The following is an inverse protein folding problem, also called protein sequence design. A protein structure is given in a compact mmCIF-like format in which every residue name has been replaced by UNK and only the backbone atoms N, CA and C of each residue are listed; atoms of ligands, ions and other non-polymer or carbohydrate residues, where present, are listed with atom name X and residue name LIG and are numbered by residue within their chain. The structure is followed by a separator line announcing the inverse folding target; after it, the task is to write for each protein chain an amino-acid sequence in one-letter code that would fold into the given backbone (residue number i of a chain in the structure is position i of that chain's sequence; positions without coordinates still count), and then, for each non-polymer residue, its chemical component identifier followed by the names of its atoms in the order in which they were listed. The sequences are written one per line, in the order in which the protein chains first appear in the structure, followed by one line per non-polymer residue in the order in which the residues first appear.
data_IF_758846436829
#
_entry.id   IF_758846436829
#
_cell.length_a   1.000
_cell.length_b   1.000
_cell.length_c   1.000
_cell.angle_alpha   90.00
_cell.angle_beta   90.00
_cell.angle_gamma   90.00
#
_symmetry.space_group_name_H-M   'P 1'
#
loop_
_entity.id
_entity.type
_entity.pdbx_description
1 polymer ?
#
# COMPACT_ATOMS: atom_id res chain seq x y z
N UNK A 1 -8.08 -1.27 -30.56
CA UNK A 1 -8.58 0.15 -31.03
C UNK A 1 -9.33 0.57 -31.24
N UNK A 2 -10.37 0.85 -31.46
CA UNK A 2 -11.68 0.90 -31.95
C UNK A 2 -12.00 2.52 -32.72
N UNK A 3 -12.63 2.53 -34.33
CA UNK A 3 -12.35 3.58 -34.45
C UNK A 3 -13.94 3.79 -34.99
N UNK A 4 -14.94 4.44 -34.78
CA UNK A 4 -16.08 5.15 -35.93
C UNK A 4 -16.27 6.36 -35.65
N UNK A 5 -16.94 6.68 -37.26
CA UNK A 5 -16.40 7.90 -37.78
C UNK A 5 -15.23 8.45 -38.04
N UNK A 6 -14.25 8.09 -37.88
CA UNK A 6 -13.01 8.33 -37.76
C UNK A 6 -12.25 9.18 -36.18
N UNK A 7 -13.25 9.14 -35.28
CA UNK A 7 -12.99 8.51 -33.57
C UNK A 7 -12.95 7.18 -33.32
N UNK A 8 -11.98 7.73 -32.26
CA UNK A 8 -11.61 6.61 -31.39
C UNK A 8 -12.88 6.38 -30.45
N UNK A 9 -13.19 5.31 -30.16
CA UNK A 9 -14.62 4.57 -29.37
C UNK A 9 -14.18 3.57 -28.40
N UNK A 10 -14.92 3.45 -27.52
CA UNK A 10 -14.61 1.97 -27.00
C UNK A 10 -16.27 1.21 -27.02
N UNK A 11 -16.27 0.05 -26.89
CA UNK A 11 -16.90 -0.80 -26.75
C UNK A 11 -17.18 -0.72 -25.60
N UNK A 12 -18.36 -2.17 -25.18
CA UNK A 12 -18.21 -2.28 -23.76
C UNK A 12 -17.22 -3.33 -23.40
N UNK A 13 -16.84 -4.35 -24.34
CA UNK A 13 -15.95 -5.26 -24.03
C UNK A 13 -14.77 -4.24 -23.90
N UNK A 14 -13.87 -2.87 -24.67
CA UNK A 14 -12.84 -2.68 -24.60
C UNK A 14 -13.15 -2.05 -23.14
N UNK A 15 -13.80 -1.29 -22.47
CA UNK A 15 -14.34 -0.54 -21.29
C UNK A 15 -14.11 -2.03 -20.50
N UNK A 16 -14.56 -2.66 -20.44
CA UNK A 16 -14.17 -3.88 -19.51
C UNK A 16 -12.67 -4.49 -19.22
N UNK A 17 -12.00 -4.31 -20.31
CA UNK A 17 -10.44 -4.88 -20.57
C UNK A 17 -9.65 -3.82 -19.76
N UNK A 18 -10.17 -2.81 -20.52
CA UNK A 18 -8.99 -1.07 -20.48
C UNK A 18 -9.57 -0.89 -18.53
N UNK A 19 -10.43 -1.03 -18.42
CA UNK A 19 -10.65 -0.32 -16.80
C UNK A 19 -11.57 -1.81 -15.64
N UNK A 20 -11.22 -2.54 -16.08
CA UNK A 20 -11.42 -3.63 -15.29
C UNK A 20 -13.19 -4.08 -14.24
N UNK A 21 -14.03 -3.20 -15.51
CA UNK A 21 -15.11 -2.79 -14.96
C UNK A 21 -16.12 -4.35 -15.54
N UNK A 22 -16.80 -4.39 -14.04
CA UNK A 22 -17.68 -5.56 -14.82
C UNK A 22 -18.63 -4.99 -15.70
N UNK A 23 -19.73 -6.21 -16.45
CA UNK A 23 -20.84 -5.63 -17.52
C UNK A 23 -21.43 -5.09 -16.70
N UNK A 24 -22.08 -5.88 -15.89
CA UNK A 24 -23.52 -5.64 -15.04
C UNK A 24 -23.24 -3.61 -14.88
N UNK A 25 -22.33 -3.36 -14.13
CA UNK A 25 -21.80 -2.36 -13.97
C UNK A 25 -21.98 -0.82 -14.53
N UNK A 26 -21.50 -1.70 -16.16
CA UNK A 26 -21.32 -0.48 -17.11
C UNK A 26 -22.74 -0.55 -17.78
N UNK A 27 -23.65 -1.77 -17.71
CA UNK A 27 -25.47 -1.69 -17.96
C UNK A 27 -26.04 -1.14 -16.77
N UNK A 28 -25.52 -1.11 -15.56
CA UNK A 28 -26.56 -0.20 -14.83
C UNK A 28 -26.42 1.31 -15.25
N UNK A 29 -24.93 1.92 -15.09
CA UNK A 29 -24.53 3.17 -15.59
C UNK A 29 -25.39 3.99 -16.59
N UNK A 30 -25.58 2.93 -17.71
CA UNK A 30 -25.97 3.26 -19.02
C UNK A 30 -27.76 3.53 -19.13
N UNK A 31 -27.86 2.31 -18.45
CA UNK A 31 -29.49 2.61 -17.46
C UNK A 31 -29.78 3.85 -17.24
N UNK A 32 -28.91 3.95 -15.90
CA UNK A 32 -29.35 5.81 -15.42
C UNK A 32 -28.42 6.45 -15.85
N UNK A 33 -28.40 6.69 -17.35
CA UNK A 33 -27.59 7.98 -17.79
C UNK A 33 -28.57 9.41 -17.30
N UNK A 34 -29.44 9.22 -17.63
CA UNK A 34 -30.47 10.37 -17.38
C UNK A 34 -29.94 11.37 -15.95
N UNK A 35 -29.92 10.35 -15.19
CA UNK A 35 -29.65 10.63 -13.52
C UNK A 35 -27.92 10.90 -13.26
N UNK A 36 -27.07 10.17 -13.99
CA UNK A 36 -25.40 9.80 -13.17
C UNK A 36 -24.58 10.53 -14.41
N UNK A 37 -25.50 11.28 -15.55
CA UNK A 37 -24.78 12.35 -16.79
C UNK A 37 -23.88 11.01 -17.84
N UNK A 38 -23.74 9.94 -17.36
CA UNK A 38 -23.33 9.29 -18.89
C UNK A 38 -23.27 9.16 -20.15
N UNK A 39 -22.36 9.34 -21.23
CA UNK A 39 -22.52 9.53 -22.29
C UNK A 39 -23.43 9.04 -22.93
N UNK A 40 -23.91 9.36 -24.40
CA UNK A 40 -24.98 8.55 -24.77
C UNK A 40 -23.77 7.85 -26.11
N UNK A 41 -24.66 6.73 -26.47
CA UNK A 41 -23.67 6.16 -27.53
C UNK A 41 -23.47 6.77 -29.01
N UNK A 42 -22.19 6.93 -29.51
CA UNK A 42 -21.87 7.66 -30.39
C UNK A 42 -21.75 6.93 -31.63
N UNK A 43 -22.50 5.25 -31.68
CA UNK A 43 -23.29 4.57 -32.42
C UNK A 43 -22.57 2.88 -32.34
N UNK A 44 -22.87 1.67 -33.20
CA UNK A 44 -22.63 0.88 -33.20
C UNK A 44 -21.44 0.44 -34.08
N UNK A 45 -20.62 -0.46 -33.79
CA UNK A 45 -19.35 -1.55 -33.78
C UNK A 45 -19.36 -2.32 -34.41
N UNK A 46 -20.04 -2.80 -34.92
CA UNK A 46 -21.07 -3.92 -35.62
C UNK A 46 -22.12 -4.16 -34.95
N UNK A 47 -22.33 -5.08 -33.75
CA UNK A 47 -23.63 -5.37 -33.03
C UNK A 47 -23.15 -4.88 -31.75
N UNK A 48 -22.33 -3.97 -31.38
CA UNK A 48 -22.21 -3.08 -30.14
C UNK A 48 -22.16 -1.98 -30.52
N UNK A 49 -23.06 -1.31 -29.16
CA UNK A 49 -22.67 -0.40 -28.68
C UNK A 49 -21.36 0.40 -28.60
N UNK A 50 -21.04 1.75 -29.05
CA UNK A 50 -19.84 1.99 -29.19
C UNK A 50 -19.85 3.86 -28.53
N UNK A 51 -18.93 4.27 -27.27
CA UNK A 51 -18.97 5.67 -27.22
C UNK A 51 -17.39 6.24 -27.32
N UNK A 52 -18.32 7.64 -27.47
CA UNK A 52 -16.90 8.28 -27.66
C UNK A 52 -15.89 7.69 -26.70
N UNK A 53 -14.21 8.12 -27.20
CA UNK A 53 -13.48 7.10 -26.00
C UNK A 53 -13.04 8.42 -24.77
N UNK A 54 -13.00 10.40 -25.86
CA UNK A 54 -13.20 11.33 -24.75
C UNK A 54 -13.89 11.49 -24.03
N UNK A 55 -15.44 11.35 -24.77
CA UNK A 55 -16.10 11.63 -23.90
C UNK A 55 -16.42 10.63 -22.59
N UNK A 56 -16.14 9.35 -22.83
CA UNK A 56 -16.05 8.25 -21.79
C UNK A 56 -15.16 8.80 -20.81
N UNK A 57 -14.04 9.00 -21.14
CA UNK A 57 -12.74 9.32 -20.51
C UNK A 57 -13.64 10.26 -19.13
N UNK A 58 -13.47 11.27 -19.93
CA UNK A 58 -14.09 12.40 -19.01
C UNK A 58 -15.19 12.23 -18.36
N UNK A 59 -16.19 11.36 -18.59
CA UNK A 59 -17.04 11.32 -17.60
C UNK A 59 -17.11 10.20 -16.47
N UNK A 60 -16.03 9.20 -16.62
CA UNK A 60 -15.58 8.27 -16.39
C UNK A 60 -14.33 8.73 -14.91
N UNK A 61 -13.96 9.56 -15.54
CA UNK A 61 -12.89 10.61 -14.12
C UNK A 61 -13.69 11.39 -13.47
N UNK A 62 -14.50 11.99 -13.99
CA UNK A 62 -15.67 12.57 -13.01
C UNK A 62 -16.53 12.21 -12.20
N UNK A 63 -17.02 10.97 -12.63
CA UNK A 63 -17.87 10.11 -11.89
C UNK A 63 -17.26 9.21 -10.96
N UNK A 64 -16.16 8.71 -11.44
CA UNK A 64 -15.33 8.09 -10.18
C UNK A 64 -15.17 8.92 -8.66
N UNK A 65 -14.78 10.74 -9.39
CA UNK A 65 -14.13 11.93 -8.62
C UNK A 65 -15.68 12.42 -7.92
N UNK A 66 -17.11 11.89 -8.29
CA UNK A 66 -17.93 12.43 -8.13
C UNK A 66 -18.63 12.32 -6.41
N UNK A 67 -18.22 13.92 -6.00
CA UNK A 67 -18.85 13.94 -4.03
C UNK A 67 -17.45 14.03 -3.62
N UNK A 68 -16.23 13.82 -4.33
CA UNK A 68 -15.05 13.53 -3.46
C UNK A 68 -14.46 14.89 -3.67
N UNK A 69 -13.87 16.09 -2.96
CA UNK A 69 -13.71 17.25 -2.69
C UNK A 69 -11.79 16.92 -3.41
N UNK A 70 -11.88 18.02 -4.01
CA UNK A 70 -10.44 17.98 -4.61
C UNK A 70 -9.27 18.16 -3.99
N UNK A 71 -8.13 17.26 -4.11
CA UNK A 71 -7.44 17.25 -3.10
C UNK A 71 -7.03 15.61 -2.22
N UNK A 72 -8.14 15.36 -2.50
CA UNK A 72 -8.38 13.50 -1.86
C UNK A 72 -8.14 12.71 -2.68
N UNK A 73 -7.33 11.89 -2.38
CA UNK A 73 -6.66 10.74 -3.11
C UNK A 73 -6.69 9.68 -2.22
N UNK A 74 -7.30 8.36 -2.76
CA UNK A 74 -7.99 7.03 -2.77
C UNK A 74 -5.96 6.63 -1.94
N UNK A 75 -6.08 5.61 -1.63
CA UNK A 75 -5.16 4.47 -0.95
C UNK A 75 -4.11 4.14 -1.98
N UNK A 76 -4.92 3.81 -3.67
CA UNK A 76 -3.98 3.58 -4.55
C UNK A 76 -3.54 4.48 -5.31
N UNK A 77 -3.97 5.61 -5.37
CA UNK A 77 -3.80 6.82 -6.06
C UNK A 77 -2.40 7.55 -4.78
N UNK A 78 -2.14 7.30 -3.78
CA UNK A 78 -1.28 6.90 -2.87
C UNK A 78 0.12 6.42 -3.34
N UNK A 79 -0.22 5.03 -3.26
CA UNK A 79 0.39 4.41 -4.14
C UNK A 79 1.30 4.88 -5.46
N UNK A 80 0.63 5.07 -6.29
CA UNK A 80 1.28 5.31 -7.57
C UNK A 80 1.95 6.53 -7.53
N UNK A 81 1.60 7.57 -6.44
CA UNK A 81 1.90 9.13 -6.72
C UNK A 81 3.10 9.09 -6.08
N UNK A 82 3.46 8.06 -5.08
CA UNK A 82 4.53 7.99 -4.20
C UNK A 82 5.84 6.89 -4.04
N UNK A 83 4.89 6.22 -5.21
CA UNK A 83 6.22 4.79 -5.41
C UNK A 83 6.03 3.89 -4.23
N UNK A 84 5.01 3.80 -3.57
CA UNK A 84 4.92 2.69 -2.60
C UNK A 84 4.32 1.73 -2.13
N UNK A 85 4.56 0.59 -2.20
CA UNK A 85 3.86 -0.84 -1.85
C UNK A 85 2.52 -0.54 -1.55
N UNK A 86 1.40 -1.40 -1.96
CA UNK A 86 0.10 -1.52 -1.63
C UNK A 86 0.62 -2.08 0.32
N UNK A 87 1.44 -3.23 0.28
CA UNK A 87 1.63 -3.68 1.70
C UNK A 87 2.46 -2.66 2.69
N UNK A 88 2.98 -2.24 2.29
CA UNK A 88 3.57 -0.90 3.44
C UNK A 88 1.90 -0.07 3.35
N UNK A 89 1.81 0.15 2.45
CA UNK A 89 0.55 1.42 3.07
C UNK A 89 -0.52 0.61 3.88
N UNK A 90 -0.90 -0.46 3.55
CA UNK A 90 -1.64 -1.64 4.82
C UNK A 90 -0.90 -1.51 5.99
N UNK A 91 0.36 -1.69 5.95
CA UNK A 91 0.99 -1.53 7.30
C UNK A 91 1.02 -0.40 8.61
N UNK A 92 0.85 0.57 7.32
CA UNK A 92 1.07 1.88 7.95
C UNK A 92 0.06 2.86 8.32
N UNK A 93 -1.24 1.79 7.81
CA UNK A 93 -2.52 2.15 8.41
C UNK A 93 -2.78 1.35 9.15
N UNK A 94 -2.52 -0.16 9.37
CA UNK A 94 -2.71 -0.84 10.70
C UNK A 94 -1.99 -0.33 11.93
N UNK A 95 -0.67 0.69 11.73
CA UNK A 95 0.01 0.85 13.13
C UNK A 95 -0.40 2.31 12.88
N UNK A 96 -1.73 2.76 12.56
CA UNK A 96 -1.50 3.90 12.64
C UNK A 96 -1.88 5.02 13.98
N UNK A 97 -2.10 3.87 14.80
CA UNK A 97 -2.58 4.40 16.30
C UNK A 97 -0.77 5.24 16.79
N UNK A 98 -0.04 4.23 16.75
CA UNK A 98 1.70 4.51 17.19
C UNK A 98 1.78 5.14 16.06
N UNK A 99 2.25 5.39 14.39
CA UNK A 99 2.77 6.22 13.77
C UNK A 99 2.23 7.98 13.38
N UNK A 100 1.11 7.63 13.84
CA UNK A 100 0.35 9.27 13.70
C UNK A 100 0.13 9.67 12.27
N UNK A 101 -0.38 8.11 11.30
CA UNK A 101 -1.01 8.17 9.58
C UNK A 101 -2.41 9.01 10.14
N UNK A 102 -2.36 10.23 9.15
CA UNK A 102 -3.53 11.00 8.93
C UNK A 102 -4.97 9.83 8.65
N UNK A 103 -6.45 10.53 9.58
CA UNK A 103 -7.25 10.03 9.05
C UNK A 103 -8.00 10.31 7.82
N UNK A 104 -8.94 9.16 7.61
CA UNK A 104 -9.76 9.40 6.38
C UNK A 104 -10.49 10.73 6.25
N UNK A 105 -10.19 11.47 5.40
CA UNK A 105 -11.07 12.69 5.08
C UNK A 105 -11.96 12.66 4.42
N UNK A 106 -12.25 11.72 3.83
CA UNK A 106 -13.44 11.06 3.18
C UNK A 106 -13.83 9.60 3.12
N UNK A 107 -15.14 9.41 2.70
CA UNK A 107 -15.83 8.16 2.20
C UNK A 107 -16.54 8.15 1.50
N UNK A 108 -16.55 7.63 0.07
CA UNK A 108 -17.78 7.26 -1.12
C UNK A 108 -17.81 5.92 -1.40
N UNK A 109 -18.87 5.67 -0.88
CA UNK A 109 -19.57 3.56 -0.67
C UNK A 109 -18.05 3.07 1.00
N UNK A 110 -17.34 2.31 -0.51
CA UNK A 110 -16.57 1.79 0.06
C UNK A 110 -15.31 2.29 0.00
N UNK A 111 -14.82 3.35 -1.01
CA UNK A 111 -13.72 3.80 -1.04
C UNK A 111 -13.55 4.81 0.50
N UNK A 112 -12.33 4.84 0.86
CA UNK A 112 -11.37 5.30 1.10
C UNK A 112 -10.76 6.70 1.04
N UNK A 113 -10.96 7.86 0.99
CA UNK A 113 -9.97 8.90 0.63
C UNK A 113 -9.39 9.57 2.10
N UNK A 114 -7.93 10.17 1.26
CA UNK A 114 -7.17 11.00 2.47
C UNK A 114 -6.93 12.30 1.72
N UNK A 115 -6.42 13.08 2.77
CA UNK A 115 -6.30 14.46 2.11
C UNK A 115 -4.83 14.27 1.32
N UNK A 116 -4.54 14.64 0.70
CA UNK A 116 -3.08 14.09 -0.36
C UNK A 116 -1.84 15.24 0.41
N UNK A 117 -2.06 16.48 1.03
CA UNK A 117 -0.80 17.12 0.94
C UNK A 117 -0.61 16.71 2.46
N UNK A 118 -1.65 16.26 3.16
CA UNK A 118 -1.49 15.79 4.71
C UNK A 118 -0.83 15.00 4.89
N UNK A 119 -1.33 13.83 3.95
CA UNK A 119 -0.77 12.28 3.79
C UNK A 119 0.55 12.52 3.50
N UNK A 120 1.06 13.33 2.28
CA UNK A 120 2.28 13.83 1.45
C UNK A 120 3.59 14.08 2.69
N UNK A 121 2.53 15.00 3.56
CA UNK A 121 3.79 16.05 4.65
C UNK A 121 4.53 14.81 5.80
N UNK A 122 2.88 14.29 5.94
CA UNK A 122 3.07 12.86 7.42
C UNK A 122 4.02 11.66 6.95
N UNK A 123 4.01 11.60 5.55
CA UNK A 123 4.76 10.38 4.60
C UNK A 123 6.36 10.71 5.07
N UNK A 124 6.55 12.53 4.35
CA UNK A 124 7.53 12.43 4.89
C UNK A 124 9.03 12.85 5.72
N UNK A 125 8.21 13.05 6.74
CA UNK A 125 8.20 13.26 8.09
C UNK A 125 8.57 11.80 8.60
N UNK A 126 7.36 11.09 8.20
CA UNK A 126 7.71 9.60 8.54
C UNK A 126 8.97 8.85 7.88
N UNK A 127 9.34 8.78 7.11
CA UNK A 127 10.70 8.33 6.14
C UNK A 127 11.47 9.08 6.68
N UNK A 128 11.58 10.46 7.05
CA UNK A 128 13.16 10.59 7.44
C UNK A 128 13.08 10.11 8.96
N UNK A 129 12.00 9.66 9.77
CA UNK A 129 11.76 9.74 11.19
C UNK A 129 12.95 7.90 11.07
N UNK A 130 13.95 7.91 11.64
CA UNK A 130 14.43 6.53 12.09
C UNK A 130 12.75 5.19 13.10
N UNK A 131 13.03 4.59 12.69
CA UNK A 131 11.88 3.21 13.39
C UNK A 131 12.48 3.71 14.90
N UNK A 132 11.20 4.64 15.75
CA UNK A 132 11.30 3.97 16.93
C UNK A 132 11.65 2.47 17.84
N UNK A 133 12.59 2.86 18.03
CA UNK A 133 13.44 1.81 18.55
C UNK A 133 12.85 1.38 19.54
N UNK A 134 11.77 0.77 20.05
CA UNK A 134 11.92 0.13 21.47
C UNK A 134 12.66 -0.63 21.83
N UNK A 135 13.54 -0.28 23.16
CA UNK A 135 14.13 -1.47 24.15
C UNK A 135 13.88 -2.48 24.30
N UNK A 136 12.79 -2.67 24.38
CA UNK A 136 11.94 -4.02 24.31
C UNK A 136 11.32 -5.04 23.64
N UNK A 137 11.86 -4.28 22.36
CA UNK A 137 11.99 -5.14 20.90
C UNK A 137 12.25 -5.97 20.85
N UNK A 138 11.48 -7.29 20.39
CA UNK A 138 11.87 -8.48 20.52
C UNK A 138 12.80 -8.52 18.62
N UNK A 139 14.06 -8.59 18.77
CA UNK A 139 15.08 -8.22 17.78
C UNK A 139 15.54 -9.83 17.18
N UNK A 140 16.11 -10.07 15.96
CA UNK A 140 16.53 -11.64 15.58
C UNK A 140 18.52 -11.41 15.78
N UNK A 141 18.78 -12.25 16.10
CA UNK A 141 20.07 -12.32 15.29
C UNK A 141 20.99 -11.50 14.56
N UNK A 142 20.28 -11.31 13.29
CA UNK A 142 20.50 -10.54 12.22
C UNK A 142 20.69 -8.58 12.67
N UNK A 143 19.17 -8.70 13.02
CA UNK A 143 19.55 -7.37 14.21
C UNK A 143 19.96 -6.93 14.95
N UNK A 144 20.39 -8.42 15.94
CA UNK A 144 21.51 -8.28 16.68
C UNK A 144 23.00 -7.99 16.31
N UNK A 145 23.36 -8.71 15.46
CA UNK A 145 24.50 -8.22 14.46
C UNK A 145 24.83 -6.63 14.19
N UNK A 146 23.43 -6.46 13.56
CA UNK A 146 23.34 -5.15 12.83
C UNK A 146 23.78 -3.86 14.19
N UNK A 147 22.71 -4.07 15.48
CA UNK A 147 23.12 -3.23 16.78
C UNK A 147 25.07 -2.91 17.23
N UNK A 148 25.03 -4.15 17.02
CA UNK A 148 26.50 -4.52 17.56
C UNK A 148 28.17 -3.77 16.18
N UNK A 149 27.02 -3.75 15.40
CA UNK A 149 28.23 -3.29 13.92
C UNK A 149 28.92 -4.78 13.35
N UNK A 150 28.98 -5.68 13.90
CA UNK A 150 29.60 -7.21 13.39
C UNK A 150 28.73 -7.57 11.91
N UNK A 151 29.92 -8.57 11.24
CA UNK A 151 29.14 -9.45 10.47
C UNK A 151 28.10 -9.76 10.19
N UNK A 152 27.59 -10.21 9.31
CA UNK A 152 25.99 -11.02 9.98
C UNK A 152 26.58 -12.68 10.03
N UNK A 153 28.10 -13.00 9.54
CA UNK A 153 28.76 -14.34 9.20
C UNK A 153 28.88 -14.89 10.69
N UNK A 154 29.59 -13.53 11.19
CA UNK A 154 29.88 -13.94 12.75
C UNK A 154 29.15 -13.97 13.85
N UNK A 155 27.60 -13.92 14.03
CA UNK A 155 26.61 -13.45 14.82
C UNK A 155 26.22 -14.85 14.80
N UNK A 156 26.36 -15.98 13.46
CA UNK A 156 25.47 -17.18 13.37
C UNK A 156 25.86 -17.91 13.92
N UNK A 157 27.29 -18.16 14.30
CA UNK A 157 27.42 -19.51 15.52
C UNK A 157 27.20 -19.15 16.77
N UNK A 158 26.89 -17.71 17.10
CA UNK A 158 26.57 -17.81 18.84
C UNK A 158 25.27 -18.57 19.08
N UNK A 159 24.25 -18.85 18.88
CA UNK A 159 23.12 -19.87 18.94
C UNK A 159 23.99 -20.63 19.71
N UNK A 160 25.14 -21.82 19.31
CA UNK A 160 26.36 -22.63 19.40
C UNK A 160 27.43 -22.51 20.34
N UNK A 161 27.95 -21.76 20.12
CA UNK A 161 29.37 -20.89 21.18
C UNK A 161 28.61 -19.75 21.06
N UNK A 162 27.96 -19.28 22.35
CA UNK A 162 27.87 -17.69 22.46
C UNK A 162 28.96 -17.42 23.01
N UNK A 163 29.42 -15.67 22.80
CA UNK A 163 30.50 -15.45 24.07
C UNK A 163 30.50 -14.61 25.14
N UNK A 164 31.59 -14.83 25.73
CA UNK A 164 30.95 -14.16 27.20
C UNK A 164 30.16 -13.50 27.60
N UNK A 165 29.10 -13.51 28.37
CA UNK A 165 28.27 -12.65 28.64
C UNK A 165 26.89 -12.17 27.73
N UNK A 166 27.26 -13.03 26.80
CA UNK A 166 25.75 -12.95 25.28
C UNK A 166 24.34 -13.13 26.39
N UNK A 167 23.56 -12.38 26.12
CA UNK A 167 22.06 -12.45 26.53
C UNK A 167 21.31 -13.55 25.98
N UNK A 168 20.88 -14.30 27.16
CA UNK A 168 19.68 -15.47 26.36
C UNK A 168 18.64 -15.12 25.90
N UNK A 169 18.42 -15.78 25.03
CA UNK A 169 16.87 -15.57 24.06
C UNK A 169 15.65 -15.00 24.86
N UNK A 170 14.78 -13.93 24.43
CA UNK A 170 13.90 -13.89 25.21
C UNK A 170 12.54 -14.23 25.03
N UNK A 171 12.82 -14.90 23.43
CA UNK A 171 11.81 -16.09 22.64
C UNK A 171 12.84 -16.76 21.77
N UNK A 172 11.89 -18.12 21.99
CA UNK A 172 12.44 -19.10 21.02
C UNK A 172 11.36 -19.87 20.07
N UNK A 173 11.17 -19.63 19.48
CA UNK A 173 10.36 -19.93 18.06
C UNK A 173 10.69 -21.26 16.89
N UNK A 174 10.41 -22.43 17.26
CA UNK A 174 10.27 -23.74 16.42
C UNK A 174 9.93 -22.95 14.55
N UNK A 175 11.15 -23.13 14.18
CA UNK A 175 10.82 -23.13 12.37
C UNK A 175 10.72 -24.49 11.96
N UNK A 176 10.19 -24.71 10.79
CA UNK A 176 10.03 -25.71 10.29
C UNK A 176 11.40 -26.50 9.78
N UNK A 177 11.58 -27.79 9.80
CA UNK A 177 12.48 -29.02 9.48
C UNK A 177 13.57 -28.76 10.78
N UNK A 178 13.50 -28.58 12.08
CA UNK A 178 13.83 -29.08 13.62
C UNK A 178 15.17 -27.16 13.58
N UNK A 179 14.59 -26.27 13.00
CA UNK A 179 15.14 -24.99 12.76
C UNK A 179 14.47 -24.41 14.09
N UNK A 180 14.84 -23.44 14.63
CA UNK A 180 14.62 -22.35 15.85
C UNK A 180 14.70 -21.11 15.27
N UNK A 181 14.52 -19.89 15.66
CA UNK A 181 14.34 -18.66 15.95
C UNK A 181 14.92 -18.47 17.09
N UNK A 182 15.63 -17.48 17.00
CA UNK A 182 16.04 -16.89 18.63
C UNK A 182 15.67 -15.26 18.71
N UNK A 183 14.99 -14.78 19.26
CA UNK A 183 14.49 -13.40 19.61
C UNK A 183 15.40 -13.58 20.83
N UNK A 184 15.90 -12.00 20.79
CA UNK A 184 16.30 -11.24 22.11
C UNK A 184 15.57 -9.53 22.17
N UNK A 185 15.62 -9.49 23.06
CA UNK A 185 15.29 -8.09 23.98
C UNK A 185 16.16 -7.14 23.45
N UNK A 186 15.74 -6.16 22.66
CA UNK A 186 17.06 -5.45 21.90
C UNK A 186 17.63 -4.23 23.35
N UNK A 187 17.40 -4.15 24.70
CA UNK A 187 17.72 -3.55 25.75
C UNK A 187 19.39 -4.45 26.43
N UNK A 188 19.04 -5.71 25.86
CA UNK A 188 19.91 -6.96 26.54
C UNK A 188 21.19 -6.78 25.64
N UNK A 189 20.81 -6.84 24.22
CA UNK A 189 21.89 -6.66 23.05
C UNK A 189 22.61 -5.05 23.45
N UNK A 190 22.23 -4.27 23.58
CA UNK A 190 22.54 -2.44 23.70
C UNK A 190 23.35 -2.32 24.97
N UNK A 191 22.66 -3.76 25.91
CA UNK A 191 23.71 -3.66 27.59
C UNK A 191 24.47 -4.78 27.24
N UNK A 192 24.69 -5.64 26.58
CA UNK A 192 25.82 -6.48 25.96
C UNK A 192 26.67 -5.76 25.26
N UNK A 193 26.74 -4.70 24.34
CA UNK A 193 27.33 -3.88 23.35
C UNK A 193 28.00 -2.73 24.56
N UNK A 194 27.31 -2.04 26.00
CA UNK A 194 27.73 -1.38 26.13
C UNK A 194 28.82 -1.90 27.12
N UNK A 195 28.91 -3.18 27.32
CA UNK A 195 30.01 -3.79 28.61
C UNK A 195 31.13 -4.15 27.74
N UNK A 196 31.07 -4.66 26.38
CA UNK A 196 32.20 -4.96 25.45
C UNK A 196 33.21 -3.87 24.98
N UNK A 197 33.15 -2.68 25.18
CA UNK A 197 33.61 -1.68 24.77
C UNK A 197 34.67 -1.14 26.34
#
# INVERSE_FOLDING_TARGET
MTMLDGRRVYTRAELMDAHGLGRSTLEKWFRERAANGHPEAAGTVGSQLAWDAEAWDRWYAAHRSGGVPSGLVTRDELAARHNVSRHRLKQLWADRASNGHPDVAHRAGKALYWDEAAWTAWYDAHAERPPEEDPDDLVTLADAARILGLAQTSVTVYPKRPPAGWPEPAKVEPLGGGRVRRLYRRRDILAYAARGR
#
